data_IF_910732872526
#
_entry.id   IF_910732872526
#
_cell.length_a   1.000
_cell.length_b   1.000
_cell.length_c   1.000
_cell.angle_alpha   90.00
_cell.angle_beta   90.00
_cell.angle_gamma   90.00
#
_symmetry.space_group_name_H-M   'P 1'
#
loop_
_entity.id
_entity.type
_entity.pdbx_description
1 polymer ?
#
# COMPACT_ATOMS: atom_id res chain seq x y z
N UNK A 1 5.52 -7.73 7.40
CA UNK A 1 5.29 -7.49 8.30
C UNK A 1 6.20 -7.73 9.95
N UNK A 2 6.13 -9.39 9.91
CA UNK A 2 6.90 -10.16 10.34
C UNK A 2 8.43 -10.11 10.14
N UNK A 3 9.06 -10.08 9.76
CA UNK A 3 10.25 -9.84 9.24
C UNK A 3 10.50 -8.24 9.79
N UNK A 4 9.85 -7.08 9.72
CA UNK A 4 10.14 -5.96 9.95
C UNK A 4 9.86 -5.92 11.86
N UNK A 5 9.30 -6.38 12.36
CA UNK A 5 8.20 -6.13 13.58
C UNK A 5 7.85 -5.12 13.97
N UNK A 6 7.22 -4.79 12.59
CA UNK A 6 6.17 -3.83 12.69
C UNK A 6 4.57 -4.40 12.65
N UNK A 7 3.83 -3.91 13.90
CA UNK A 7 2.31 -4.38 13.49
C UNK A 7 1.77 -4.21 12.84
N UNK A 8 1.43 -4.54 11.71
CA UNK A 8 0.47 -4.00 10.63
C UNK A 8 -0.56 -4.76 10.69
N UNK A 9 -1.67 -4.37 10.45
CA UNK A 9 -2.75 -4.30 9.73
C UNK A 9 -3.12 -4.90 8.01
N UNK A 10 -3.11 -6.00 7.95
CA UNK A 10 -3.11 -6.90 6.85
C UNK A 10 -4.18 -6.85 6.43
N UNK A 11 -4.97 -5.95 5.32
CA UNK A 11 -6.42 -6.07 4.92
C UNK A 11 -6.14 -6.57 3.36
N UNK A 12 -6.72 -7.60 3.01
CA UNK A 12 -6.89 -8.04 1.79
C UNK A 12 -8.41 -7.78 0.99
N UNK A 13 -8.43 -6.68 0.41
CA UNK A 13 -9.77 -6.02 -0.41
C UNK A 13 -10.45 -6.86 -1.18
N UNK A 14 -10.43 -8.54 -1.03
CA UNK A 14 -10.90 -9.04 -2.40
C UNK A 14 -12.01 -8.74 -3.34
N UNK A 15 -12.15 -7.74 -3.32
CA UNK A 15 -13.37 -7.17 -4.47
C UNK A 15 -12.96 -5.66 -4.45
N UNK A 16 -12.08 -5.26 -5.89
CA UNK A 16 -11.12 -4.25 -6.24
C UNK A 16 -12.81 -2.89 -6.25
N UNK A 17 -13.31 -3.35 -7.15
CA UNK A 17 -14.63 -2.09 -7.34
C UNK A 17 -16.08 -2.72 -7.16
N UNK A 18 -16.93 -2.59 -6.66
CA UNK A 18 -17.08 -1.91 -5.44
C UNK A 18 -16.32 -2.43 -4.44
N UNK A 19 -15.63 -1.61 -3.49
CA UNK A 19 -14.53 -1.65 -2.43
C UNK A 19 -15.26 -2.10 -1.11
N UNK A 20 -14.94 -2.55 -0.10
CA UNK A 20 -15.36 -2.58 1.63
C UNK A 20 -14.53 -1.31 1.87
N UNK A 21 -15.30 0.17 1.81
CA UNK A 21 -14.72 1.32 2.20
C UNK A 21 -14.64 1.59 3.42
N UNK A 22 -15.79 1.43 4.11
CA UNK A 22 -16.21 1.14 5.79
C UNK A 22 -14.63 0.22 6.32
N UNK A 23 -14.45 -0.44 5.79
CA UNK A 23 -13.30 -1.89 6.25
C UNK A 23 -11.87 -0.79 6.47
N UNK A 24 -11.51 -0.39 5.29
CA UNK A 24 -10.33 0.36 5.26
C UNK A 24 -10.08 1.52 6.24
N UNK A 25 -11.56 2.51 6.07
CA UNK A 25 -11.41 3.92 6.51
C UNK A 25 -11.19 3.44 7.69
N UNK A 26 -11.78 3.00 8.67
CA UNK A 26 -11.90 2.07 10.15
C UNK A 26 -10.80 1.63 10.28
N UNK A 27 -9.53 1.12 9.46
CA UNK A 27 -7.93 0.89 9.98
C UNK A 27 -7.48 1.73 9.91
N UNK A 28 -7.23 2.79 8.64
CA UNK A 28 -6.54 3.76 8.55
C UNK A 28 -6.60 4.74 9.74
N UNK A 29 -7.72 4.75 10.08
CA UNK A 29 -7.94 6.08 11.01
C UNK A 29 -7.91 5.80 12.57
N UNK A 30 -7.85 4.18 12.79
CA UNK A 30 -7.01 3.76 13.77
C UNK A 30 -5.67 3.55 13.89
N UNK A 31 -4.73 3.65 13.22
CA UNK A 31 -3.38 3.48 12.78
C UNK A 31 -2.59 4.76 12.05
N UNK A 32 -3.66 5.45 11.45
CA UNK A 32 -2.86 6.93 11.28
C UNK A 32 -2.33 6.27 9.79
N UNK A 33 -1.51 5.45 9.76
CA UNK A 33 -0.94 4.97 8.80
C UNK A 33 -1.35 3.85 7.18
N UNK A 34 -1.00 4.13 6.68
CA UNK A 34 -1.46 3.20 5.54
C UNK A 34 -0.21 3.10 3.98
N UNK A 35 -0.02 1.66 3.78
CA UNK A 35 0.72 1.61 2.97
C UNK A 35 -0.16 0.56 1.31
N UNK A 36 -0.23 0.97 0.71
CA UNK A 36 -0.84 -0.37 -0.73
C UNK A 36 0.19 -0.68 -1.00
N UNK A 37 -0.28 -1.99 -2.02
CA UNK A 37 0.44 -3.22 -1.94
C UNK A 37 0.16 -3.71 -3.46
N UNK A 38 0.19 -3.57 -4.52
CA UNK A 38 0.10 -4.16 -5.23
C UNK A 38 1.21 -4.75 -6.52
N UNK A 39 0.84 -6.00 -7.60
CA UNK A 39 1.82 -5.96 -8.77
C UNK A 39 1.65 -5.25 -9.48
N UNK A 40 0.35 -4.76 -10.23
CA UNK A 40 0.53 -3.58 -11.08
C UNK A 40 1.56 -2.82 -11.36
N UNK A 41 1.78 -1.75 -12.06
CA UNK A 41 2.47 -0.80 -12.69
C UNK A 41 2.14 0.55 -12.01
N UNK A 42 2.61 1.15 -11.28
CA UNK A 42 3.13 2.55 -10.84
C UNK A 42 1.78 3.51 -10.92
N UNK A 43 2.00 3.64 -12.47
CA UNK A 43 1.27 4.92 -12.73
C UNK A 43 -0.24 4.94 -13.17
N UNK A 44 -1.30 5.18 -12.77
CA UNK A 44 -2.57 5.02 -12.60
C UNK A 44 -2.91 3.70 -12.85
N UNK A 45 -2.33 2.84 -11.66
CA UNK A 45 -3.09 1.26 -11.09
C UNK A 45 -3.91 1.94 -10.06
N UNK A 46 -4.47 1.01 -9.67
CA UNK A 46 -5.39 1.15 -8.85
C UNK A 46 -5.02 1.19 -7.26
N UNK A 47 -3.77 1.05 -6.86
CA UNK A 47 -3.38 2.06 -5.66
C UNK A 47 -3.53 3.58 -5.75
N UNK A 48 -3.58 4.28 -6.99
CA UNK A 48 -4.14 5.51 -6.82
C UNK A 48 -5.58 5.40 -6.22
N UNK A 49 -6.36 4.83 -6.66
CA UNK A 49 -7.66 5.31 -6.34
C UNK A 49 -7.31 5.29 -4.87
N UNK A 50 -7.17 4.06 -4.43
CA UNK A 50 -6.82 3.73 -2.99
C UNK A 50 -6.49 5.30 -2.08
N UNK A 51 -5.33 5.43 -2.44
CA UNK A 51 -5.00 6.60 -2.35
C UNK A 51 -5.86 8.06 -2.24
N UNK A 52 -6.70 7.89 -3.26
CA UNK A 52 -7.63 9.06 -3.42
C UNK A 52 -8.14 8.71 -2.36
N UNK A 53 -9.27 7.59 -1.99
CA UNK A 53 -9.97 7.19 -1.13
C UNK A 53 -9.54 7.71 0.50
N UNK A 54 -8.40 7.24 0.71
CA UNK A 54 -7.97 7.29 1.82
C UNK A 54 -7.52 8.33 2.24
N UNK A 55 -6.78 9.36 1.52
CA UNK A 55 -6.77 10.92 1.47
C UNK A 55 -7.95 11.66 1.95
N UNK A 56 -9.02 11.22 1.12
CA UNK A 56 -10.24 11.88 1.36
C UNK A 56 -10.87 11.43 2.40
N UNK A 57 -11.28 10.49 3.03
CA UNK A 57 -11.64 10.11 4.16
C UNK A 57 -11.18 9.57 5.54
N UNK A 58 -9.66 9.81 5.46
CA UNK A 58 -8.65 10.09 6.47
C UNK A 58 -8.00 11.23 6.89
N UNK A 59 -8.02 12.08 6.34
CA UNK A 59 -7.20 13.40 6.03
C UNK A 59 -6.51 13.66 7.22
N UNK A 60 -7.41 14.08 8.17
CA UNK A 60 -6.90 14.41 9.71
C UNK A 60 -6.55 13.70 10.48
N UNK A 61 -6.64 12.25 10.16
CA UNK A 61 -5.71 11.11 11.23
C UNK A 61 -4.67 10.32 10.45
N UNK A 62 -4.33 10.78 9.08
CA UNK A 62 -3.27 10.75 8.91
C UNK A 62 -1.91 11.45 9.42
N UNK A 63 -1.06 10.56 10.48
CA UNK A 63 0.21 10.70 10.62
C UNK A 63 1.39 10.83 9.54
N UNK A 64 1.18 10.37 8.76
CA UNK A 64 2.24 10.54 7.38
C UNK A 64 1.62 10.59 6.13
N UNK A 65 2.37 10.46 4.99
CA UNK A 65 2.30 10.37 3.54
C UNK A 65 1.79 8.97 3.29
N UNK A 66 0.71 8.55 2.46
CA UNK A 66 0.42 7.22 1.91
C UNK A 66 1.53 6.22 1.49
N UNK A 67 2.16 5.31 1.32
CA UNK A 67 3.26 4.80 0.64
C UNK A 67 2.70 3.68 -0.40
N UNK A 68 3.11 3.40 -1.36
CA UNK A 68 2.36 2.61 -2.65
C UNK A 68 3.63 1.68 -2.89
N UNK A 69 3.92 0.40 -2.99
CA UNK A 69 4.23 -0.59 -3.38
C UNK A 69 4.35 -1.48 -4.11
N UNK A 70 4.38 -0.88 -5.59
CA UNK A 70 3.96 -1.62 -6.81
C UNK A 70 4.82 -2.22 -7.42
N UNK A 71 4.60 -2.58 -9.00
CA UNK A 71 5.54 -3.20 -9.71
C UNK A 71 5.68 -1.41 -10.42
N UNK A 72 7.15 -1.76 -11.37
CA UNK A 72 7.48 -0.25 -12.21
C UNK A 72 6.72 -0.33 -13.48
N UNK A 73 7.29 1.55 -13.40
CA UNK A 73 6.21 1.60 -14.64
C UNK A 73 7.32 0.79 -16.09
N UNK A 74 6.89 -0.26 -16.37
CA UNK A 74 7.92 -1.01 -17.38
C UNK A 74 7.17 -2.22 -17.67
N UNK A 75 7.03 -2.97 -18.78
CA UNK A 75 6.68 -4.56 -19.27
C UNK A 75 7.08 -5.16 -18.37
N UNK A 76 6.59 -6.18 -17.89
CA UNK A 76 6.94 -6.70 -17.03
C UNK A 76 7.88 -7.97 -17.43
N UNK A 77 9.00 -7.94 -17.27
CA UNK A 77 10.47 -8.59 -17.74
C UNK A 77 10.46 -9.79 -16.85
N UNK A 78 10.70 -10.76 -18.02
CA UNK A 78 11.08 -12.27 -17.83
C UNK A 78 12.42 -12.14 -16.90
N UNK A 79 13.54 -12.29 -17.27
CA UNK A 79 14.72 -12.23 -16.40
C UNK A 79 14.90 -11.75 -15.06
N UNK A 80 14.51 -10.48 -14.91
CA UNK A 80 14.02 -9.37 -14.07
C UNK A 80 13.16 -9.51 -13.45
N UNK A 81 12.30 -10.89 -13.21
CA UNK A 81 11.29 -11.37 -12.50
C UNK A 81 10.83 -10.50 -11.00
N UNK A 82 12.41 -10.91 -9.66
CA UNK A 82 12.51 -10.85 -9.00
C UNK A 82 12.73 -9.19 -8.65
N UNK A 83 13.03 -8.52 -9.51
CA UNK A 83 14.14 -7.38 -9.24
C UNK A 83 12.57 -5.98 -9.55
N UNK A 84 11.54 -6.96 -10.41
CA UNK A 84 10.22 -6.28 -10.91
C UNK A 84 9.44 -6.29 -9.84
N UNK A 85 9.43 -7.69 -9.54
CA UNK A 85 8.30 -8.19 -8.29
C UNK A 85 8.10 -7.41 -6.91
N UNK A 86 7.22 -6.82 -6.68
CA UNK A 86 7.34 -6.28 -5.20
C UNK A 86 7.42 -7.00 -3.73
N UNK A 87 8.23 -7.63 -3.64
CA UNK A 87 8.56 -9.00 -2.69
C UNK A 87 8.44 -8.49 -1.09
N UNK A 88 9.13 -8.87 -0.21
CA UNK A 88 9.04 -8.57 0.77
C UNK A 88 9.94 -7.88 1.38
N UNK A 89 10.95 -7.79 0.77
CA UNK A 89 12.38 -6.79 1.24
C UNK A 89 11.72 -5.22 0.75
N UNK A 90 11.50 -5.07 -0.24
CA UNK A 90 10.58 -3.76 -0.70
C UNK A 90 8.95 -3.24 -0.31
N UNK A 91 8.25 -4.26 0.41
CA UNK A 91 7.71 -4.10 0.85
C UNK A 91 7.68 -3.85 2.66
N UNK A 92 8.88 -4.40 2.85
CA UNK A 92 9.52 -4.16 4.48
C UNK A 92 9.83 -2.62 4.46
N UNK A 93 10.72 -2.47 3.52
CA UNK A 93 11.52 -1.03 3.43
C UNK A 93 10.18 0.06 3.37
N UNK A 94 8.95 0.26 2.85
CA UNK A 94 8.02 0.89 2.75
C UNK A 94 7.47 0.94 4.32
N UNK A 95 7.05 0.08 4.95
CA UNK A 95 6.66 -0.08 6.07
C UNK A 95 7.57 0.89 7.37
N UNK A 96 8.94 0.38 6.80
CA UNK A 96 9.84 1.04 8.07
C UNK A 96 9.83 2.70 8.06
N UNK A 97 9.92 3.42 6.58
CA UNK A 97 9.66 4.67 5.95
C UNK A 97 8.41 5.14 6.95
N UNK A 98 7.22 4.56 6.37
CA UNK A 98 6.02 4.89 7.11
C UNK A 98 5.65 5.05 8.71
N UNK A 99 6.84 4.23 9.41
CA UNK A 99 6.59 4.59 10.90
C UNK A 99 8.01 5.41 11.60
N UNK A 100 8.75 6.36 10.43
CA UNK A 100 9.93 6.81 11.05
C UNK A 100 9.16 8.60 10.34
N UNK A 101 8.29 8.66 9.63
CA UNK A 101 7.42 10.20 9.36
C UNK A 101 7.01 10.82 10.22
#
# INVERSE_FOLDING_TARGET
>A
ANETGIDAEIIDLRSIWPLDLPTIVASVKKTGRCVVVHEATRTSGFGAELVALVQEHCFYHLETPIERVTGWDTPYPHAQEWAYFPGPARVGAALQRTMEA
#
